data_IF_909569543840
#
_entry.id   IF_909569543840
#
_cell.length_a   1.000
_cell.length_b   1.000
_cell.length_c   1.000
_cell.angle_alpha   90.00
_cell.angle_beta   90.00
_cell.angle_gamma   90.00
#
_symmetry.space_group_name_H-M   'P 1'
#
loop_
_entity.id
_entity.type
_entity.pdbx_description
1 polymer ?
#
# COMPACT_ATOMS: atom_id res chain seq x y z
N UNK A 1 -25.52 2.23 -3.29
CA UNK A 1 -24.61 1.08 -3.17
C UNK A 1 -23.63 0.55 -3.96
N UNK A 2 -22.45 0.99 -2.55
CA UNK A 2 -21.22 1.09 -2.63
C UNK A 2 -20.70 -0.40 -2.20
N UNK A 3 -20.15 -1.18 -3.38
CA UNK A 3 -19.63 -2.39 -2.33
C UNK A 3 -18.19 -2.18 -1.77
N UNK A 4 -18.17 -2.60 -0.26
CA UNK A 4 -17.24 -2.39 0.58
C UNK A 4 -16.56 -4.07 -0.20
N UNK A 5 -15.53 -3.88 -1.17
CA UNK A 5 -14.49 -5.33 -1.27
C UNK A 5 -14.38 -5.49 -0.30
N UNK A 6 -14.76 -6.44 0.82
CA UNK A 6 -14.16 -7.31 1.83
C UNK A 6 -13.38 -8.00 1.09
N UNK A 7 -11.73 -7.83 2.23
CA UNK A 7 -10.52 -8.43 2.34
C UNK A 7 -11.01 -9.85 3.16
N UNK A 8 -11.90 -10.33 3.02
CA UNK A 8 -12.30 -11.43 3.92
C UNK A 8 -12.28 -13.03 3.11
N UNK A 9 -10.85 -13.35 2.42
CA UNK A 9 -10.56 -14.30 2.20
C UNK A 9 -9.23 -14.34 1.20
N UNK A 10 -8.76 -12.97 0.87
CA UNK A 10 -7.80 -13.23 0.03
C UNK A 10 -6.30 -13.15 1.22
N UNK A 11 -5.06 -14.21 0.49
CA UNK A 11 -3.63 -14.34 1.10
C UNK A 11 -2.92 -13.35 0.63
N UNK A 12 -1.92 -13.36 1.28
CA UNK A 12 -0.63 -12.43 0.89
C UNK A 12 0.11 -13.44 0.02
N UNK A 13 0.77 -13.39 -1.28
CA UNK A 13 1.65 -13.67 -2.33
C UNK A 13 2.94 -13.79 -2.07
N UNK A 14 3.57 -13.04 -1.30
CA UNK A 14 4.75 -12.46 -1.57
C UNK A 14 5.42 -11.46 -2.26
N UNK A 15 6.26 -11.01 -2.49
CA UNK A 15 7.03 -9.91 -3.32
C UNK A 15 7.25 -10.50 -5.12
N UNK A 16 7.57 -11.92 -4.50
CA UNK A 16 8.51 -12.75 -5.51
C UNK A 16 7.45 -12.94 -6.68
N UNK A 17 6.45 -13.29 -6.22
CA UNK A 17 4.94 -13.37 -7.69
C UNK A 17 4.61 -11.79 -8.00
N UNK A 18 4.52 -10.73 -7.61
CA UNK A 18 4.82 -9.81 -7.79
C UNK A 18 5.26 -9.17 -9.35
N UNK A 19 6.91 -9.73 -8.87
CA UNK A 19 8.37 -10.00 -9.38
C UNK A 19 7.85 -10.43 -11.31
N UNK A 20 7.31 -11.50 -11.22
CA UNK A 20 6.96 -12.13 -12.58
C UNK A 20 6.33 -11.24 -13.61
N UNK A 21 5.47 -10.38 -12.92
CA UNK A 21 4.99 -9.25 -14.29
C UNK A 21 5.81 -7.89 -13.85
N UNK A 22 5.74 -7.60 -12.63
CA UNK A 22 6.38 -6.16 -12.49
C UNK A 22 7.35 -5.95 -12.19
N UNK A 23 8.26 -6.87 -13.01
CA UNK A 23 10.04 -6.58 -12.93
C UNK A 23 10.88 -4.71 -13.08
N UNK A 24 9.94 -4.32 -14.05
CA UNK A 24 10.16 -3.14 -14.08
C UNK A 24 9.37 -1.64 -13.17
N UNK A 25 8.65 -2.08 -12.52
CA UNK A 25 8.15 -1.54 -11.19
C UNK A 25 8.29 -1.75 -10.36
N UNK A 26 9.21 -2.70 -10.12
CA UNK A 26 9.97 -3.14 -8.71
C UNK A 26 11.48 -2.12 -8.83
N UNK A 27 12.18 -1.99 -10.27
CA UNK A 27 13.30 -1.62 -10.21
C UNK A 27 13.14 -0.13 -9.43
N UNK A 28 12.08 0.65 -9.81
CA UNK A 28 11.78 1.83 -9.00
C UNK A 28 11.52 2.01 -7.87
N UNK A 29 10.67 0.85 -7.14
CA UNK A 29 10.62 0.83 -5.91
C UNK A 29 11.75 0.50 -5.31
N UNK A 30 12.67 -0.34 -5.51
CA UNK A 30 13.91 -0.47 -4.80
C UNK A 30 15.09 0.72 -4.72
N UNK A 31 14.58 1.76 -5.71
CA UNK A 31 15.93 2.73 -5.53
C UNK A 31 14.82 3.66 -4.14
N UNK A 32 13.88 3.45 -4.30
CA UNK A 32 13.09 4.58 -3.46
C UNK A 32 13.24 4.48 -1.79
N UNK A 33 13.17 5.42 -0.89
CA UNK A 33 13.20 5.39 0.14
C UNK A 33 12.19 4.02 1.40
N UNK A 34 11.34 3.97 0.33
CA UNK A 34 10.53 2.65 1.07
C UNK A 34 11.44 1.56 0.84
N UNK A 35 11.49 0.92 -0.51
CA UNK A 35 11.97 -0.18 -1.24
C UNK A 35 13.51 -0.20 -0.35
N UNK A 36 14.65 0.56 -0.05
CA UNK A 36 15.93 0.95 0.96
C UNK A 36 15.44 0.31 2.19
N UNK A 37 14.63 0.39 3.11
CA UNK A 37 14.03 0.81 3.97
C UNK A 37 13.65 -0.84 4.37
N UNK A 38 12.89 -1.84 3.58
CA UNK A 38 11.81 -2.55 3.71
C UNK A 38 12.43 -3.63 4.38
N UNK A 39 14.13 -3.87 4.16
CA UNK A 39 14.85 -5.15 4.54
C UNK A 39 15.27 -4.93 6.42
N UNK A 40 15.15 -3.29 6.48
CA UNK A 40 15.98 -2.95 7.67
C UNK A 40 14.79 -2.57 8.74
N UNK A 41 13.87 -1.65 8.23
CA UNK A 41 12.93 -0.75 9.22
C UNK A 41 11.48 -1.04 9.08
N UNK A 42 10.84 -1.74 8.37
CA UNK A 42 9.46 -2.41 8.38
C UNK A 42 9.17 -2.81 10.08
N UNK A 43 8.20 -2.23 10.40
CA UNK A 43 7.81 -2.82 11.78
C UNK A 43 6.45 -3.92 11.63
N UNK A 44 6.42 -4.50 10.34
CA UNK A 44 5.50 -5.20 9.99
C UNK A 44 5.73 -6.53 9.17
N UNK A 45 5.66 -8.14 9.32
CA UNK A 45 5.89 -9.30 9.23
C UNK A 45 5.75 -9.34 7.32
N UNK A 46 4.55 -8.14 6.82
CA UNK A 46 4.45 -8.19 5.44
C UNK A 46 5.42 -7.76 4.49
N UNK A 47 5.97 -8.04 3.62
CA UNK A 47 7.41 -7.54 3.44
C UNK A 47 7.38 -6.77 1.55
N UNK A 48 7.84 -6.23 1.49
CA UNK A 48 7.68 -5.82 -0.53
C UNK A 48 5.87 -5.31 -0.87
N UNK A 49 6.07 -5.28 -1.70
CA UNK A 49 4.98 -4.74 -2.48
C UNK A 49 3.48 -4.66 -1.59
N UNK A 50 3.10 -6.05 -0.82
CA UNK A 50 1.53 -6.31 -0.69
C UNK A 50 1.69 -5.00 1.13
N UNK A 51 3.07 -4.49 1.41
CA UNK A 51 3.16 -3.42 2.33
C UNK A 51 2.29 -2.10 2.32
N UNK A 52 2.35 -2.05 0.65
CA UNK A 52 0.83 -0.85 0.78
C UNK A 52 0.18 -1.30 -0.05
N UNK A 53 0.12 -2.02 -0.78
CA UNK A 53 -0.55 -2.57 -1.74
C UNK A 53 -2.23 -3.59 -1.19
N UNK A 54 -1.52 -4.18 -0.02
CA UNK A 54 -2.51 -5.51 0.64
C UNK A 54 -1.96 -6.71 -0.05
N UNK A 55 -2.87 -7.39 0.60
CA UNK A 55 -3.11 -8.74 0.00
C UNK A 55 -3.25 -9.06 -1.43
N UNK A 56 -2.42 -10.19 -1.70
CA UNK A 56 -2.55 -9.59 -4.19
C UNK A 56 -3.15 -10.96 -4.40
N UNK A 57 -3.53 -11.71 -3.80
CA UNK A 57 -3.98 -13.32 -4.09
C UNK A 57 -5.38 -13.25 -4.83
N UNK A 58 -5.81 -12.25 -4.90
CA UNK A 58 -7.29 -12.23 -5.93
C UNK A 58 -7.18 -11.49 -7.06
N UNK A 59 -6.11 -10.29 -6.75
CA UNK A 59 -5.36 -9.74 -7.91
C UNK A 59 -4.32 -10.52 -9.12
N UNK A 60 -3.76 -11.51 -8.23
CA UNK A 60 -2.77 -12.76 -8.68
C UNK A 60 -3.61 -13.92 -9.87
N UNK A 61 -4.79 -14.04 -9.32
CA UNK A 61 -5.36 -15.35 -9.50
C UNK A 61 -6.54 -14.92 -10.95
N UNK A 62 -6.54 -13.55 -10.64
CA UNK A 62 -8.15 -13.34 -11.69
C UNK A 62 -7.03 -12.00 -12.60
N UNK A 63 -6.02 -11.80 -12.52
CA UNK A 63 -5.23 -10.92 -13.19
C UNK A 63 -5.45 -9.30 -13.25
N UNK A 64 -6.46 -8.84 -12.39
CA UNK A 64 -7.42 -7.86 -12.67
C UNK A 64 -6.85 -7.03 -11.83
N UNK A 65 -6.71 -5.80 -12.40
CA UNK A 65 -5.98 -4.51 -11.33
C UNK A 65 -6.77 -4.14 -10.58
N UNK A 66 -8.32 -3.97 -10.65
CA UNK A 66 -9.21 -3.77 -9.72
C UNK A 66 -9.34 -3.98 -8.24
N UNK A 67 -8.48 -5.33 -8.42
CA UNK A 67 -8.45 -6.17 -7.07
C UNK A 67 -7.59 -6.05 -6.13
N UNK A 68 -6.55 -5.52 -6.37
CA UNK A 68 -5.57 -4.52 -5.74
C UNK A 68 -5.56 -2.83 -5.46
N UNK A 69 -5.43 -2.64 -4.32
CA UNK A 69 -5.31 -1.09 -3.81
C UNK A 69 -3.75 -0.50 -4.70
N UNK A 70 -4.13 0.65 -4.92
CA UNK A 70 -2.81 1.32 -5.60
C UNK A 70 -2.51 2.53 -4.62
N UNK A 71 -1.85 2.51 -3.80
CA UNK A 71 -1.24 3.87 -2.67
C UNK A 71 -0.80 4.90 -3.99
N UNK A 72 -2.03 5.70 -4.41
CA UNK A 72 -2.27 7.16 -5.11
C UNK A 72 -3.23 7.73 -4.80
N UNK A 73 -3.00 9.06 -5.39
CA UNK A 73 -3.82 10.25 -4.80
C UNK A 73 -5.35 10.34 -4.78
N UNK A 74 -5.68 9.27 -5.77
CA UNK A 74 -7.22 8.55 -6.21
C UNK A 74 -8.08 7.75 -5.20
N UNK A 75 -7.13 6.81 -4.46
CA UNK A 75 -7.03 5.99 -3.38
C UNK A 75 -7.92 6.98 -1.72
N UNK A 76 -7.24 8.02 -1.78
CA UNK A 76 -7.38 8.93 -0.76
C UNK A 76 -7.22 8.05 0.81
N UNK A 77 -8.61 8.04 1.67
CA UNK A 77 -8.47 7.29 2.73
C UNK A 77 -7.99 6.15 2.96
N UNK A 78 -7.74 5.71 1.71
CA UNK A 78 -6.91 3.70 1.51
C UNK A 78 -5.40 4.09 1.52
N UNK A 79 -5.32 4.77 0.81
CA UNK A 79 -3.82 5.18 0.34
C UNK A 79 -3.28 5.69 1.77
N UNK A 80 -4.12 6.88 2.77
CA UNK A 80 -3.97 7.23 3.87
C UNK A 80 -3.60 6.41 4.79
N UNK A 81 -4.31 5.10 5.04
CA UNK A 81 -4.34 4.47 5.91
C UNK A 81 -3.07 3.27 5.83
N UNK A 82 -2.54 2.94 4.67
CA UNK A 82 -1.51 2.13 4.13
C UNK A 82 -0.21 2.88 4.95
N UNK A 83 -0.16 4.64 4.71
CA UNK A 83 0.95 5.26 5.34
C UNK A 83 1.10 5.13 6.38
N UNK A 84 -0.34 5.28 7.48
CA UNK A 84 -0.56 5.75 9.05
C UNK A 84 -0.07 4.15 9.41
N UNK A 85 0.29 3.05 8.72
CA UNK A 85 -0.20 1.56 9.21
C UNK A 85 1.68 2.15 10.12
N UNK A 86 2.27 2.71 9.59
CA UNK A 86 3.78 2.95 10.29
C UNK A 86 4.06 4.67 10.60
N UNK A 87 3.67 5.57 9.78
CA UNK A 87 3.49 6.95 9.86
C UNK A 87 2.68 7.86 11.13
N UNK A 88 2.75 6.84 12.27
CA UNK A 88 2.32 7.26 12.81
C UNK A 88 2.43 8.37 14.44
N UNK A 89 4.12 9.27 13.86
CA UNK A 89 4.88 9.90 14.90
C UNK A 89 5.23 11.04 14.15
N UNK A 90 6.09 11.68 14.93
CA UNK A 90 6.68 13.29 14.69
C UNK A 90 5.81 13.57 13.57
N UNK A 91 6.31 14.21 12.02
CA UNK A 91 5.54 15.32 11.41
C UNK A 91 3.88 14.63 11.55
N UNK A 92 3.80 13.57 11.25
CA UNK A 92 2.50 13.09 10.82
C UNK A 92 1.80 12.11 11.82
N UNK A 93 2.07 12.89 13.33
CA UNK A 93 1.30 12.62 14.05
C UNK A 93 -0.30 13.46 14.35
N UNK A 94 -0.27 14.47 14.13
CA UNK A 94 -1.41 15.36 13.48
C UNK A 94 -2.04 14.80 12.56
N UNK A 95 -1.85 13.84 12.28
CA UNK A 95 -2.50 13.69 10.54
C UNK A 95 -4.15 13.91 10.49
N UNK A 96 -4.89 13.13 11.19
CA UNK A 96 -6.39 13.44 11.27
C UNK A 96 -6.59 14.93 11.93
N UNK A 97 -5.91 15.84 12.86
CA UNK A 97 -6.16 17.02 12.47
C UNK A 97 -5.62 18.46 11.46
N UNK A 98 -4.93 17.14 10.84
CA UNK A 98 -4.29 18.25 9.75
C UNK A 98 -5.32 19.26 8.69
N UNK A 99 -4.64 20.53 8.00
CA UNK A 99 -5.83 20.61 7.05
C UNK A 99 -5.80 19.83 5.58
N UNK A 100 -5.08 19.23 5.25
CA UNK A 100 -4.96 18.20 4.32
C UNK A 100 -5.99 17.00 4.75
N UNK A 101 -6.12 16.17 5.94
CA UNK A 101 -7.16 15.38 6.02
C UNK A 101 -8.75 16.24 6.15
N UNK A 102 -8.71 17.33 6.92
CA UNK A 102 -9.61 17.96 6.61
C UNK A 102 -10.21 18.69 5.44
N UNK A 103 -9.69 18.51 4.19
CA UNK A 103 -9.57 19.30 3.03
C UNK A 103 -9.53 18.17 2.18
N UNK A 104 -9.76 16.75 2.74
CA UNK A 104 -10.16 15.31 1.88
C UNK A 104 -8.76 15.06 0.72
N UNK A 105 -7.81 15.78 1.03
CA UNK A 105 -6.58 15.45 0.34
C UNK A 105 -5.49 13.95 0.69
N UNK A 106 -5.01 13.48 -0.04
CA UNK A 106 -4.52 12.05 0.14
C UNK A 106 -2.68 12.65 0.45
N UNK A 107 -1.97 11.95 1.22
CA UNK A 107 -0.89 12.11 0.95
C UNK A 107 0.14 12.06 0.17
N UNK A 108 -0.50 11.32 -0.77
CA UNK A 108 0.61 11.35 -2.50
C UNK A 108 -0.57 11.39 -3.76
#
# INVERSE_FOLDING_TARGET
MTATVAWASAGYVGAETCLDCHDDVASAMRTGVHGRLAEYQYPTDIQGCETCHGPGEAHVEQEDPSLIMVPDAEAGEEANASCLACHKTGVTMSWGTSSHAMGDVACV
#
